data_IF_125811012376
#
_entry.id   IF_125811012376
#
_cell.length_a   1.000
_cell.length_b   1.000
_cell.length_c   1.000
_cell.angle_alpha   90.00
_cell.angle_beta   90.00
_cell.angle_gamma   90.00
#
_symmetry.space_group_name_H-M   'P 1'
#
loop_
_entity.id
_entity.type
_entity.pdbx_description
1 polymer ?
#
# COMPACT_ATOMS: atom_id res chain seq x y z
N UNK A 1 -8.36 -1.17 -23.54
CA UNK A 1 -8.66 -2.09 -21.57
C UNK A 1 -7.30 -2.38 -21.23
N UNK A 2 -6.67 -1.87 -20.17
CA UNK A 2 -5.49 -3.01 -19.52
C UNK A 2 -5.72 -3.26 -18.23
N UNK A 3 -5.70 -4.97 -18.70
CA UNK A 3 -5.72 -5.64 -17.25
C UNK A 3 -4.49 -5.87 -16.40
N UNK A 4 -3.16 -5.28 -16.94
CA UNK A 4 -2.47 -4.70 -15.73
C UNK A 4 -2.14 -4.36 -14.89
N UNK A 5 -2.14 -4.17 -13.41
CA UNK A 5 -2.43 -3.58 -12.47
C UNK A 5 -1.61 -3.89 -11.55
N UNK A 6 -1.09 -2.93 -10.90
CA UNK A 6 -0.32 -3.37 -9.32
C UNK A 6 -1.19 -2.95 -8.39
N UNK A 7 -1.46 -3.78 -7.41
CA UNK A 7 -2.10 -4.20 -6.30
C UNK A 7 -1.37 -3.56 -5.30
N UNK A 8 -1.89 -2.77 -3.97
CA UNK A 8 -1.50 -2.40 -2.73
C UNK A 8 -1.85 -3.16 -1.81
N UNK A 9 -1.36 -3.82 -1.41
CA UNK A 9 -1.50 -4.45 -0.28
C UNK A 9 -1.35 -4.04 1.07
N UNK A 10 -2.19 -3.98 2.01
CA UNK A 10 -2.21 -3.21 3.55
C UNK A 10 -2.02 -3.56 4.39
N UNK A 11 -1.42 -3.85 5.47
CA UNK A 11 -1.53 -4.81 6.92
C UNK A 11 -1.19 -3.42 7.41
N UNK A 12 -2.56 -3.39 8.44
CA UNK A 12 -2.84 -2.43 9.56
C UNK A 12 -2.48 -2.80 10.91
N UNK A 13 -1.31 -2.16 11.23
CA UNK A 13 -0.59 -2.39 12.68
C UNK A 13 -1.26 -2.00 13.60
N UNK A 14 -0.65 -1.80 14.60
CA UNK A 14 -1.32 -0.66 15.84
C UNK A 14 -0.32 0.49 15.90
N UNK A 15 1.06 0.56 15.32
CA UNK A 15 2.19 1.92 15.31
C UNK A 15 2.22 1.90 13.73
N UNK A 16 2.03 1.00 12.72
CA UNK A 16 2.74 1.10 11.54
C UNK A 16 1.68 0.48 10.23
N UNK A 17 2.04 0.89 9.44
CA UNK A 17 0.98 0.27 8.42
C UNK A 17 2.07 -0.27 7.28
N UNK A 18 1.86 -1.58 7.11
CA UNK A 18 2.99 -2.65 6.05
C UNK A 18 2.35 -2.53 4.93
N UNK A 19 3.21 -2.37 3.86
CA UNK A 19 2.90 -2.04 2.45
C UNK A 19 3.32 -3.03 1.76
N UNK A 20 2.82 -3.76 0.62
CA UNK A 20 3.53 -4.05 -0.42
C UNK A 20 2.68 -4.18 -1.76
N UNK A 21 3.81 -4.14 -2.74
CA UNK A 21 3.00 -3.82 -4.14
C UNK A 21 3.08 -4.98 -4.90
N UNK A 22 2.55 -5.26 -5.75
CA UNK A 22 2.35 -6.47 -6.77
C UNK A 22 3.34 -5.91 -8.18
N UNK A 23 3.19 -6.59 -8.64
CA UNK A 23 3.97 -6.42 -10.77
C UNK A 23 2.31 -5.52 -10.61
N UNK A 24 3.01 -5.89 -12.06
CA UNK A 24 1.95 -5.27 -13.15
C UNK A 24 0.50 -6.57 -13.64
N UNK A 25 1.50 -7.56 -13.49
CA UNK A 25 0.46 -8.89 -13.24
C UNK A 25 -0.33 -9.29 -12.62
N UNK A 26 0.08 -8.72 -11.22
CA UNK A 26 -0.38 -9.38 -9.85
C UNK A 26 -0.11 -10.52 -9.65
N UNK A 27 1.34 -11.04 -9.82
CA UNK A 27 1.41 -12.31 -9.82
C UNK A 27 2.34 -12.22 -8.23
N UNK A 28 3.40 -11.36 -8.37
CA UNK A 28 4.34 -11.35 -7.35
C UNK A 28 4.43 -10.23 -6.32
N UNK A 29 4.45 -10.23 -5.70
CA UNK A 29 4.31 -9.01 -4.11
C UNK A 29 5.91 -8.89 -3.70
N UNK A 30 6.08 -7.37 -3.48
CA UNK A 30 7.59 -7.02 -2.47
C UNK A 30 6.77 -5.98 -2.10
N UNK A 31 7.83 -6.26 -0.87
CA UNK A 31 7.58 -5.01 0.63
C UNK A 31 7.96 -3.44 -0.34
N UNK A 32 6.64 -2.81 0.15
CA UNK A 32 6.94 -1.32 -0.27
C UNK A 32 7.17 0.23 0.91
N UNK A 33 7.58 -1.00 1.71
CA UNK A 33 7.84 0.11 2.77
C UNK A 33 6.58 -0.01 3.75
N UNK A 34 6.56 0.91 5.08
CA UNK A 34 5.66 1.16 5.71
C UNK A 34 5.18 3.05 6.08
N UNK A 35 3.94 2.53 6.78
CA UNK A 35 3.95 4.05 7.15
C UNK A 35 3.09 4.47 8.74
N UNK A 36 3.82 5.22 9.02
CA UNK A 36 3.66 5.22 10.76
C UNK A 36 2.08 5.65 11.24
N UNK A 37 1.57 5.38 11.83
CA UNK A 37 0.05 5.35 12.33
C UNK A 37 0.24 5.80 13.84
N UNK A 38 -0.76 6.51 14.27
CA UNK A 38 -0.70 6.71 15.51
C UNK A 38 -2.09 5.54 16.24
N UNK A 39 -1.70 5.32 17.70
CA UNK A 39 -2.69 4.34 18.09
C UNK A 39 -3.74 5.05 18.11
N UNK A 40 -5.07 3.99 17.86
CA UNK A 40 -6.35 4.36 18.70
C UNK A 40 -7.13 5.44 17.40
N UNK A 41 -6.33 5.78 16.15
CA UNK A 41 -6.60 7.15 15.02
C UNK A 41 -6.73 6.28 14.00
N UNK A 42 -7.63 7.06 13.35
CA UNK A 42 -7.84 6.62 11.86
C UNK A 42 -6.47 6.27 11.20
N UNK A 43 -6.41 4.79 9.84
CA UNK A 43 -5.21 4.92 8.76
C UNK A 43 -5.02 6.04 8.59
N UNK A 44 -4.04 6.46 8.03
CA UNK A 44 -3.45 7.50 7.11
C UNK A 44 -4.16 7.13 5.64
N UNK A 45 -5.17 8.01 5.42
CA UNK A 45 -6.02 7.10 4.13
C UNK A 45 -5.48 8.43 3.06
N UNK A 46 -4.92 9.28 3.36
CA UNK A 46 -4.10 10.55 2.27
C UNK A 46 -2.59 9.90 2.02
N UNK A 47 -2.15 9.49 2.93
CA UNK A 47 -0.80 8.98 2.65
C UNK A 47 -0.54 7.69 1.73
N UNK A 48 -1.93 6.98 2.11
CA UNK A 48 -1.93 5.56 1.59
C UNK A 48 -2.32 6.09 0.24
N UNK A 49 -3.03 6.47 0.09
CA UNK A 49 -3.38 7.19 -1.53
C UNK A 49 -2.16 7.81 -2.75
N UNK A 50 -1.44 8.79 -1.14
CA UNK A 50 -0.33 9.08 -2.74
C UNK A 50 0.99 8.37 -2.87
N UNK A 51 1.01 7.39 -1.45
CA UNK A 51 1.91 5.78 -1.95
C UNK A 51 1.34 4.92 -3.07
N UNK A 52 -0.07 4.80 -3.19
CA UNK A 52 -0.45 4.02 -4.14
C UNK A 52 -0.17 4.68 -5.88
N UNK A 53 -0.39 6.00 -5.57
CA UNK A 53 -0.13 6.90 -6.96
C UNK A 53 1.47 6.92 -6.88
N UNK A 54 2.33 6.77 -6.14
CA UNK A 54 3.92 6.99 -6.53
C UNK A 54 4.35 5.62 -6.62
N UNK A 55 3.78 4.18 -6.74
CA UNK A 55 3.89 3.28 -6.71
C UNK A 55 3.35 2.88 -8.00
N UNK A 56 2.49 3.12 -8.59
CA UNK A 56 1.46 2.99 -9.91
C UNK A 56 0.49 2.02 -9.52
N UNK A 57 0.08 1.66 -8.54
CA UNK A 57 -1.38 0.73 -8.01
C UNK A 57 -2.55 1.59 -8.48
#
# INVERSE_FOLDING_TARGET
MSWRRRWLAVDLGDHRVGLAVSDELGMIASPAGHLLRRPGKRPPLTALLARAAELGA
#
